data_IF_538021648136
#
_entry.id   IF_538021648136
#
_cell.length_a   1.000
_cell.length_b   1.000
_cell.length_c   1.000
_cell.angle_alpha   90.00
_cell.angle_beta   90.00
_cell.angle_gamma   90.00
#
_symmetry.space_group_name_H-M   'P 1'
#
loop_
_entity.id
_entity.type
_entity.pdbx_description
1 polymer ?
#
# COMPACT_ATOMS: atom_id res chain seq x y z
N UNK A 1 32.85 -23.24 -32.90
CA UNK A 1 32.32 -22.23 -31.71
C UNK A 1 31.96 -21.13 -32.17
N UNK A 2 30.79 -20.96 -31.91
CA UNK A 2 29.56 -19.93 -31.96
C UNK A 2 28.57 -20.66 -31.50
N UNK A 3 27.76 -20.56 -30.56
CA UNK A 3 26.00 -20.95 -30.17
C UNK A 3 25.77 -20.73 -28.95
N UNK A 4 26.34 -20.11 -27.77
CA UNK A 4 26.25 -20.34 -26.19
C UNK A 4 25.67 -18.45 -26.05
N UNK A 5 25.94 -17.76 -27.16
CA UNK A 5 25.95 -16.02 -26.39
C UNK A 5 24.76 -16.09 -26.36
N UNK A 6 23.36 -16.04 -27.14
CA UNK A 6 22.71 -15.35 -27.48
C UNK A 6 21.77 -15.27 -26.19
N UNK A 7 21.16 -16.87 -25.38
CA UNK A 7 20.72 -17.86 -24.60
C UNK A 7 20.71 -16.61 -23.62
N UNK A 8 21.88 -16.32 -23.17
CA UNK A 8 22.03 -15.77 -21.41
C UNK A 8 21.41 -14.39 -21.41
N UNK A 9 21.40 -13.79 -22.24
CA UNK A 9 20.67 -12.09 -22.52
C UNK A 9 19.20 -12.29 -21.97
N UNK A 10 18.83 -13.12 -22.48
CA UNK A 10 17.23 -13.44 -22.70
C UNK A 10 17.06 -13.61 -21.18
N UNK A 11 17.47 -14.35 -20.91
CA UNK A 11 17.21 -15.10 -19.15
C UNK A 11 17.28 -13.92 -18.34
N UNK A 12 18.23 -12.69 -17.98
CA UNK A 12 18.58 -11.81 -17.27
C UNK A 12 17.17 -10.61 -17.56
N UNK A 13 16.36 -10.61 -18.61
CA UNK A 13 15.77 -9.87 -19.09
C UNK A 13 14.38 -10.23 -18.41
N UNK A 14 13.98 -11.46 -17.88
CA UNK A 14 12.87 -12.09 -17.56
C UNK A 14 12.52 -12.01 -15.79
N UNK A 15 13.49 -11.30 -15.29
CA UNK A 15 13.97 -11.16 -13.78
C UNK A 15 13.30 -9.99 -13.41
N UNK A 16 13.63 -8.91 -13.70
CA UNK A 16 13.05 -6.99 -13.67
C UNK A 16 11.63 -7.51 -13.70
N UNK A 17 10.81 -7.64 -13.98
CA UNK A 17 9.47 -7.93 -14.38
C UNK A 17 8.21 -8.71 -13.05
N UNK A 18 9.06 -8.90 -12.02
CA UNK A 18 8.19 -9.57 -10.71
C UNK A 18 8.55 -8.51 -9.92
N UNK A 19 9.04 -7.28 -10.38
CA UNK A 19 8.46 -6.28 -8.69
C UNK A 19 6.94 -5.80 -8.61
N UNK A 20 6.10 -6.78 -7.75
CA UNK A 20 4.77 -6.25 -7.68
C UNK A 20 4.48 -4.84 -7.31
N UNK A 21 4.13 -4.31 -7.84
CA UNK A 21 3.92 -2.76 -8.17
C UNK A 21 2.73 -2.01 -6.89
N UNK A 22 3.62 -2.09 -5.83
CA UNK A 22 3.21 -1.52 -4.07
C UNK A 22 3.12 0.26 -4.79
N UNK A 23 1.94 0.40 -5.07
CA UNK A 23 1.12 1.71 -5.41
C UNK A 23 1.48 2.00 -4.10
N UNK A 24 1.87 3.19 -3.77
CA UNK A 24 1.95 4.40 -2.65
C UNK A 24 0.50 5.35 -3.16
N UNK A 25 -0.36 5.18 -2.17
CA UNK A 25 -1.72 5.75 -2.45
C UNK A 25 -1.34 7.36 -1.74
N UNK A 26 -2.10 8.71 -2.04
CA UNK A 26 -2.06 9.46 -1.28
C UNK A 26 -3.26 9.97 -0.47
N UNK A 27 -4.46 9.02 -0.74
CA UNK A 27 -5.87 9.15 -0.18
C UNK A 27 -6.15 7.34 -0.52
N UNK A 28 -7.50 7.56 0.34
CA UNK A 28 -8.11 6.76 -0.22
C UNK A 28 -9.74 6.67 0.49
N UNK A 29 -11.07 5.85 -0.27
CA UNK A 29 -12.31 6.03 0.07
C UNK A 29 -12.48 5.32 1.20
N UNK A 30 -13.64 5.44 1.66
CA UNK A 30 -13.87 4.64 3.58
C UNK A 30 -15.56 4.84 3.12
N UNK A 31 -16.63 4.27 1.96
CA UNK A 31 -17.60 4.94 1.74
C UNK A 31 -17.57 5.71 1.07
N UNK A 32 -18.48 6.93 1.68
CA UNK A 32 -18.31 8.38 1.41
C UNK A 32 -17.65 8.92 1.71
N UNK A 33 -16.47 8.62 2.53
CA UNK A 33 -15.21 9.74 2.92
C UNK A 33 -14.37 9.49 2.55
N UNK A 34 -13.35 10.45 2.26
CA UNK A 34 -11.88 10.54 1.94
C UNK A 34 -11.26 10.63 3.31
N UNK A 35 -9.99 9.61 3.41
CA UNK A 35 -8.91 9.78 3.94
C UNK A 35 -7.41 9.91 3.50
N UNK A 36 -6.96 11.08 4.01
CA UNK A 36 -5.60 10.94 3.57
C UNK A 36 -4.39 11.14 4.27
N UNK A 37 -3.01 10.21 3.63
CA UNK A 37 -1.89 9.87 4.12
C UNK A 37 -1.04 11.29 4.42
N UNK A 38 0.22 11.22 3.87
CA UNK A 38 1.22 12.25 4.17
C UNK A 38 2.09 12.59 5.39
N UNK A 39 1.55 11.67 6.65
CA UNK A 39 1.98 11.88 8.40
C UNK A 39 2.08 13.42 8.40
N UNK A 40 1.50 14.87 7.87
CA UNK A 40 1.70 16.09 8.27
C UNK A 40 0.36 16.17 9.04
N UNK A 41 0.32 17.58 9.63
CA UNK A 41 -1.34 18.11 10.06
C UNK A 41 -1.99 17.99 9.32
N UNK A 42 -2.04 17.74 7.67
CA UNK A 42 -3.89 18.00 7.28
C UNK A 42 -3.93 16.44 7.32
N UNK A 43 -2.71 15.57 7.72
CA UNK A 43 -3.22 14.19 7.45
C UNK A 43 -4.45 13.21 8.17
N UNK A 44 -5.09 12.51 7.78
CA UNK A 44 -6.27 11.90 9.08
C UNK A 44 -5.63 11.36 10.24
N UNK A 45 -6.35 11.43 11.34
CA UNK A 45 -5.36 11.22 12.44
C UNK A 45 -6.64 9.32 12.96
N UNK A 46 -5.49 8.46 13.52
CA UNK A 46 -6.00 7.16 14.04
C UNK A 46 -7.67 6.95 13.93
N UNK A 47 -7.96 7.52 15.71
CA UNK A 47 -9.34 8.59 15.38
C UNK A 47 -10.48 8.26 14.36
N UNK A 48 -10.19 9.11 13.27
CA UNK A 48 -10.79 9.36 12.01
C UNK A 48 -10.61 8.52 11.41
N UNK A 49 -10.15 8.20 11.26
CA UNK A 49 -9.81 6.40 10.07
C UNK A 49 -10.65 5.48 10.65
N UNK A 50 -11.00 5.31 11.97
CA UNK A 50 -11.62 4.30 12.81
C UNK A 50 -13.29 4.98 12.99
N UNK A 51 -13.24 6.02 12.50
CA UNK A 51 -14.81 6.25 12.64
C UNK A 51 -15.52 6.82 11.25
N UNK A 52 -14.22 6.65 10.31
CA UNK A 52 -14.87 6.55 8.88
C UNK A 52 -15.10 5.52 7.93
N UNK A 53 -14.31 4.65 8.46
CA UNK A 53 -13.72 3.63 7.42
C UNK A 53 -14.16 1.87 8.69
N UNK A 54 -14.77 2.25 9.89
CA UNK A 54 -14.91 1.08 10.54
C UNK A 54 -13.59 0.63 10.88
N UNK A 55 -13.50 -0.63 11.56
CA UNK A 55 -12.60 -1.82 11.93
C UNK A 55 -11.83 -2.34 11.05
N UNK A 56 -10.47 -2.59 10.58
CA UNK A 56 -9.35 -2.85 10.11
C UNK A 56 -9.82 -4.30 9.95
N UNK A 57 -9.86 -5.55 8.69
CA UNK A 57 -8.93 -6.95 9.11
C UNK A 57 -8.29 -7.32 9.84
N UNK A 58 -7.12 -6.37 10.15
CA UNK A 58 -6.02 -6.97 10.69
C UNK A 58 -5.22 -5.35 11.50
N UNK A 59 -5.28 -5.52 12.59
CA UNK A 59 -4.44 -4.27 13.10
C UNK A 59 -2.93 -4.80 13.90
N UNK A 60 -1.94 -4.11 13.27
CA UNK A 60 -0.71 -4.26 14.43
C UNK A 60 -0.06 -3.54 14.44
N UNK A 61 -0.21 -2.66 15.66
CA UNK A 61 0.41 -1.48 16.25
C UNK A 61 -0.50 -0.45 15.56
N UNK A 62 0.87 0.20 14.54
CA UNK A 62 0.39 1.85 13.89
C UNK A 62 0.02 1.10 12.29
N UNK A 63 -0.10 0.09 12.10
CA UNK A 63 -0.14 -1.04 10.66
C UNK A 63 -1.35 -1.24 10.57
N UNK A 64 -2.50 -1.23 9.62
CA UNK A 64 -3.60 -1.29 9.89
C UNK A 64 -3.99 -1.69 8.60
N UNK A 65 -4.88 -3.30 8.10
CA UNK A 65 -5.20 -3.17 6.72
C UNK A 65 -6.52 -3.46 6.48
N UNK A 66 -6.88 -2.75 5.81
CA UNK A 66 -8.37 -2.83 5.50
C UNK A 66 -8.59 -3.69 3.69
N UNK A 67 -9.78 -4.16 3.62
CA UNK A 67 -9.94 -4.65 2.58
C UNK A 67 -10.82 -3.94 1.84
N UNK A 68 -10.64 -3.64 0.25
CA UNK A 68 -11.35 -2.99 -0.82
C UNK A 68 -11.45 -3.86 -2.11
N UNK A 69 -12.34 -4.64 -2.36
CA UNK A 69 -12.85 -5.05 -3.70
C UNK A 69 -11.41 -6.16 -3.87
N UNK A 70 -10.92 -6.02 -4.67
CA UNK A 70 -9.09 -7.05 -4.65
C UNK A 70 -8.18 -7.01 -4.01
N UNK A 71 -8.37 -5.28 -3.37
CA UNK A 71 -6.85 -4.89 -3.17
C UNK A 71 -7.00 -4.89 -1.23
N UNK A 72 -5.77 -5.15 -0.74
CA UNK A 72 -5.69 -4.87 0.32
C UNK A 72 -5.46 -3.22 0.64
N UNK A 73 -5.78 -2.28 1.45
CA UNK A 73 -5.30 -1.14 1.91
C UNK A 73 -4.52 -1.41 3.19
N UNK A 74 -3.27 -0.88 2.81
CA UNK A 74 -2.42 -0.74 4.10
C UNK A 74 -1.84 0.21 4.13
N UNK A 75 -2.20 0.73 5.91
CA UNK A 75 -2.45 2.08 6.34
C UNK A 75 -1.03 1.65 7.58
N UNK A 76 -0.42 3.10 7.66
CA UNK A 76 0.79 3.04 8.38
C UNK A 76 0.44 4.33 9.11
N UNK A 77 0.48 4.50 10.22
CA UNK A 77 0.36 5.50 11.28
C UNK A 77 2.02 6.00 11.84
N UNK A 78 1.95 7.23 11.65
CA UNK A 78 3.73 8.17 12.50
C UNK A 78 2.99 8.01 14.02
N UNK A 79 4.03 8.39 14.80
CA UNK A 79 4.29 7.89 16.18
C UNK A 79 3.13 9.06 16.88
N UNK A 80 2.78 10.11 15.83
CA UNK A 80 1.94 11.21 16.71
C UNK A 80 0.12 10.75 16.14
N UNK A 81 0.24 9.23 15.75
CA UNK A 81 -1.15 8.87 15.53
C UNK A 81 -1.82 9.65 14.09
N UNK A 82 -0.80 9.64 13.02
CA UNK A 82 -1.39 10.59 11.98
C UNK A 82 -0.66 9.89 11.06
N UNK A 83 -2.34 9.48 10.15
CA UNK A 83 -1.41 8.80 8.86
C UNK A 83 -0.61 9.11 7.84
N UNK A 84 0.34 8.44 7.64
CA UNK A 84 1.92 8.54 7.19
C UNK A 84 1.32 8.25 5.57
N UNK A 85 1.15 6.96 5.61
CA UNK A 85 1.18 5.63 4.24
C UNK A 85 -0.04 4.62 4.07
N UNK A 86 -0.17 5.35 2.69
CA UNK A 86 -1.67 4.13 2.15
C UNK A 86 -0.99 3.43 1.08
N UNK A 87 -0.76 2.24 1.12
CA UNK A 87 -0.03 0.74 -0.02
C UNK A 87 -1.39 0.48 -0.35
N UNK A 88 -1.20 0.04 -1.67
CA UNK A 88 -2.14 -0.52 -2.26
C UNK A 88 -1.40 -2.06 -3.11
N UNK A 89 -2.49 -3.21 -2.49
CA UNK A 89 -1.99 -4.50 -2.76
C UNK A 89 -2.60 -5.29 -3.09
N UNK A 90 -2.63 -5.79 -4.65
CA UNK A 90 -3.64 -6.35 -4.84
C UNK A 90 -3.37 -8.20 -3.87
N UNK A 91 -4.91 -8.63 -3.51
CA UNK A 91 -4.97 -9.44 -2.83
C UNK A 91 -4.68 -11.03 -3.66
#
# INVERSE_FOLDING_TARGET
MFQASKIAAAILLLVFFAVQAIASDRSMRCGTYLIYGGGGKNSTGMYEVLRKCGEPIMKNNDTWVYEQGSMFRILTFNHEGRLARIESERK
#
